data_IF_030361684991
#
_entry.id   IF_030361684991
#
_cell.length_a   1.000
_cell.length_b   1.000
_cell.length_c   1.000
_cell.angle_alpha   90.00
_cell.angle_beta   90.00
_cell.angle_gamma   90.00
#
_symmetry.space_group_name_H-M   'P 1'
#
loop_
_entity.id
_entity.type
_entity.pdbx_description
1 polymer ?
#
# COMPACT_ATOMS: atom_id res chain seq x y z
N UNK A 1 -13.96 18.56 10.38
CA UNK A 1 -12.94 17.22 9.97
C UNK A 1 -11.71 17.46 10.22
N UNK A 2 -10.65 16.11 10.48
CA UNK A 2 -9.89 15.73 10.98
C UNK A 2 -8.65 15.63 9.80
N UNK A 3 -7.18 15.79 9.92
CA UNK A 3 -6.71 14.77 8.30
C UNK A 3 -5.56 13.77 9.37
N UNK A 4 -5.69 12.45 8.47
CA UNK A 4 -5.36 11.06 8.77
C UNK A 4 -4.91 10.46 7.62
N UNK A 5 -3.64 9.81 8.33
CA UNK A 5 -2.65 9.30 7.27
C UNK A 5 -3.66 7.78 6.83
N UNK A 6 -2.87 7.42 5.84
CA UNK A 6 -3.00 6.12 5.19
C UNK A 6 -1.92 6.05 4.82
N UNK A 7 -1.61 4.73 5.39
CA UNK A 7 -0.16 4.04 4.84
C UNK A 7 -0.15 2.57 4.76
N UNK A 8 0.81 2.11 3.84
CA UNK A 8 1.00 1.02 3.22
C UNK A 8 2.29 0.65 2.84
N UNK A 9 2.95 -0.43 3.43
CA UNK A 9 3.97 -1.09 3.08
C UNK A 9 3.79 -1.36 1.99
N UNK A 10 4.83 -1.53 0.87
CA UNK A 10 4.43 -2.39 -0.66
C UNK A 10 5.73 -2.94 -0.82
N UNK A 11 5.86 -3.86 -1.70
CA UNK A 11 6.87 -4.49 -2.40
C UNK A 11 6.66 -4.34 -3.77
N UNK A 12 6.64 -3.36 -4.76
CA UNK A 12 6.35 -3.47 -6.11
C UNK A 12 7.00 -2.66 -6.93
N UNK A 13 7.34 -3.12 -8.22
CA UNK A 13 7.96 -1.67 -9.39
C UNK A 13 6.80 -0.78 -9.40
N UNK A 14 7.80 -0.33 -11.07
CA UNK A 14 6.45 1.22 -11.06
C UNK A 14 5.64 0.44 -11.50
N UNK A 15 5.26 0.08 -12.24
CA UNK A 15 3.79 -0.32 -12.62
C UNK A 15 2.85 -1.08 -11.62
N UNK A 16 3.70 -1.83 -10.38
CA UNK A 16 2.06 -2.40 -9.43
C UNK A 16 2.14 -0.94 -8.54
N UNK A 17 2.85 -0.16 -8.42
CA UNK A 17 3.14 1.09 -7.47
C UNK A 17 1.80 1.77 -8.18
N UNK A 18 2.12 2.14 -9.61
CA UNK A 18 1.20 3.13 -10.19
C UNK A 18 -0.25 2.09 -10.19
N UNK A 19 -0.47 1.05 -9.89
CA UNK A 19 -1.97 0.14 -9.92
C UNK A 19 -2.72 0.51 -8.56
N UNK A 20 -1.65 0.50 -7.37
CA UNK A 20 -2.23 0.71 -5.70
C UNK A 20 -2.01 2.16 -5.97
N UNK A 21 -1.85 3.05 -6.36
CA UNK A 21 -2.27 4.78 -6.38
C UNK A 21 -3.57 5.09 -7.17
N UNK A 22 -3.27 4.60 -7.94
CA UNK A 22 -4.83 4.09 -9.13
C UNK A 22 -5.73 3.39 -8.10
N UNK A 23 -5.89 2.58 -7.15
CA UNK A 23 -6.74 2.11 -6.42
C UNK A 23 -7.08 2.98 -5.16
N UNK A 24 -5.93 3.60 -4.52
CA UNK A 24 -6.29 4.63 -3.48
C UNK A 24 -7.21 6.18 -3.96
N UNK A 25 -6.41 6.06 -5.34
CA UNK A 25 -7.17 7.90 -5.75
C UNK A 25 -8.79 7.47 -6.14
N UNK A 26 -8.86 6.24 -6.93
CA UNK A 26 -10.58 5.37 -6.69
C UNK A 26 -11.47 5.74 -5.87
N UNK A 27 -10.76 5.35 -4.74
CA UNK A 27 -11.37 4.89 -3.63
C UNK A 27 -11.70 6.52 -2.58
N UNK A 28 -10.71 7.83 -2.25
CA UNK A 28 -11.11 8.44 -1.99
C UNK A 28 -11.92 9.27 -3.50
N UNK A 29 -11.87 9.18 -4.62
CA UNK A 29 -12.73 10.32 -5.28
C UNK A 29 -13.97 10.08 -5.25
N UNK A 30 -14.31 8.89 -4.90
CA UNK A 30 -16.09 8.24 -4.79
C UNK A 30 -16.68 8.74 -3.46
N UNK A 31 -15.66 9.34 -2.46
CA UNK A 31 -16.09 10.22 -1.57
C UNK A 31 -15.87 10.89 -0.76
N UNK A 32 -16.52 11.50 0.84
CA UNK A 32 -16.40 12.88 1.16
C UNK A 32 -14.97 12.59 1.91
N UNK A 33 -13.68 13.00 0.65
CA UNK A 33 -12.35 13.26 1.40
C UNK A 33 -11.54 13.88 0.34
N UNK A 34 -10.32 13.86 1.12
CA UNK A 34 -9.51 15.23 -0.33
C UNK A 34 -8.38 14.82 0.58
N UNK A 35 -6.86 14.45 -0.42
CA UNK A 35 -5.87 14.58 -0.33
C UNK A 35 -5.33 15.83 -0.23
N UNK A 36 -4.41 15.61 0.70
CA UNK A 36 -3.90 16.93 1.43
C UNK A 36 -2.49 16.88 1.39
N UNK A 37 -1.51 15.18 1.25
CA UNK A 37 -0.36 15.22 1.10
C UNK A 37 0.26 14.02 0.18
N UNK A 38 1.07 12.94 -0.35
CA UNK A 38 1.04 11.94 -0.85
C UNK A 38 2.66 11.81 -0.75
N UNK A 39 3.10 10.86 -0.52
CA UNK A 39 4.48 10.56 -0.62
C UNK A 39 5.10 9.26 -1.05
N UNK A 40 5.65 8.91 -1.44
CA UNK A 40 6.38 7.52 -1.74
C UNK A 40 7.75 7.66 -1.42
N UNK A 41 8.11 7.11 0.13
CA UNK A 41 8.89 6.78 0.50
C UNK A 41 10.00 5.61 0.10
N UNK A 42 11.68 5.30 0.66
CA UNK A 42 12.30 4.17 0.96
C UNK A 42 12.47 4.04 2.47
N UNK A 43 12.32 5.16 3.08
CA UNK A 43 12.58 4.92 4.35
C UNK A 43 11.02 4.92 5.29
N UNK A 44 10.87 4.42 6.46
CA UNK A 44 9.67 4.26 7.06
C UNK A 44 9.42 5.60 7.76
N UNK A 45 8.24 6.28 8.26
CA UNK A 45 8.01 7.12 9.09
C UNK A 45 8.56 7.45 10.12
N UNK A 46 9.29 8.83 10.62
CA UNK A 46 10.45 8.79 11.55
C UNK A 46 12.16 8.65 11.43
N UNK A 47 12.26 7.58 9.77
CA UNK A 47 13.40 7.76 9.36
C UNK A 47 14.61 7.30 9.62
N UNK A 48 13.70 6.53 10.70
CA UNK A 48 15.29 5.12 11.43
C UNK A 48 15.79 4.03 10.94
N UNK A 49 14.73 3.39 10.12
CA UNK A 49 14.20 1.78 9.72
C UNK A 49 13.87 2.30 7.83
N UNK A 50 14.86 1.38 6.97
CA UNK A 50 14.49 1.34 5.84
C UNK A 50 13.65 0.79 5.76
N UNK A 51 12.68 1.18 4.45
CA UNK A 51 11.40 0.06 4.27
C UNK A 51 11.91 -1.04 3.23
N UNK A 52 13.38 -1.64 3.03
CA UNK A 52 13.76 -2.68 2.92
C UNK A 52 14.38 -3.88 4.10
N UNK A 53 14.31 -3.06 5.33
CA UNK A 53 14.55 -4.08 5.96
C UNK A 53 13.28 -4.12 6.72
N UNK A 54 12.32 -3.18 6.55
CA UNK A 54 10.94 -2.97 7.77
C UNK A 54 9.94 -3.78 6.72
N UNK A 55 10.02 -4.06 5.75
CA UNK A 55 8.94 -4.72 4.63
C UNK A 55 9.75 -6.40 4.23
N UNK A 56 10.75 -6.33 4.68
CA UNK A 56 11.48 -7.66 4.08
C UNK A 56 10.43 -9.07 3.94
N UNK A 57 9.71 -8.97 5.09
CA UNK A 57 8.84 -10.18 4.84
C UNK A 57 7.92 -9.88 3.66
N UNK A 58 7.46 -9.31 3.28
CA UNK A 58 7.41 -8.75 1.71
C UNK A 58 7.47 -9.89 0.41
N UNK A 59 8.73 -8.76 0.39
CA UNK A 59 9.90 -9.66 -0.26
C UNK A 59 10.33 -11.14 -0.42
N UNK A 60 9.97 -11.44 0.74
CA UNK A 60 10.17 -12.80 1.20
C UNK A 60 8.65 -13.43 0.63
N UNK A 61 7.84 -12.69 1.02
CA UNK A 61 6.20 -13.24 0.37
C UNK A 61 6.13 -13.59 -1.21
N UNK A 62 6.70 -12.13 -2.12
CA UNK A 62 6.42 -12.23 -3.23
C UNK A 62 7.80 -13.73 -3.83
N UNK A 63 8.88 -13.89 -3.28
CA UNK A 63 9.66 -14.58 -3.72
C UNK A 63 8.99 -16.38 -3.55
N UNK A 64 8.33 -16.34 -2.37
CA UNK A 64 7.94 -17.75 -2.46
C UNK A 64 6.37 -17.91 -3.02
N UNK A 65 6.28 -16.57 -3.69
CA UNK A 65 4.69 -16.82 -4.53
C UNK A 65 5.27 -17.06 -5.94
N UNK A 66 6.49 -16.57 -6.35
CA UNK A 66 6.93 -16.83 -7.61
C UNK A 66 7.99 -17.62 -7.27
N UNK A 67 8.20 -18.66 -7.66
CA UNK A 67 9.64 -19.60 -7.12
C UNK A 67 10.37 -19.52 -8.41
N UNK A 68 11.74 -18.75 -8.58
CA UNK A 68 12.72 -19.16 -10.24
C UNK A 68 12.05 -17.74 -10.74
N UNK A 69 11.56 -16.70 -10.13
CA UNK A 69 11.00 -15.63 -11.10
C UNK A 69 12.38 -14.42 -10.22
N UNK A 70 12.69 -13.70 -11.74
CA UNK A 70 13.40 -12.33 -10.83
C UNK A 70 12.86 -11.45 -10.75
N UNK A 71 13.05 -10.62 -9.28
CA UNK A 71 12.09 -9.90 -8.97
C UNK A 71 12.47 -8.59 -9.55
N UNK A 72 13.17 -8.30 -10.62
CA UNK A 72 13.19 -7.39 -11.33
C UNK A 72 13.74 -6.29 -10.90
N UNK A 73 12.64 -5.13 -10.93
CA UNK A 73 12.87 -3.68 -10.40
C UNK A 73 12.06 -3.46 -8.88
N UNK A 74 11.34 -4.69 -8.71
CA UNK A 74 10.81 -4.13 -7.40
C UNK A 74 11.28 -3.96 -6.07
N UNK A 75 10.63 -3.26 -5.24
CA UNK A 75 11.23 -2.68 -3.90
C UNK A 75 10.37 -2.31 -3.17
N UNK A 76 10.34 -2.55 -1.86
CA UNK A 76 9.88 -2.25 -0.86
C UNK A 76 9.69 -0.68 -0.90
N UNK A 77 8.83 0.07 -0.76
CA UNK A 77 8.30 1.03 -0.34
C UNK A 77 7.43 1.63 0.40
N UNK A 78 6.97 3.11 1.17
CA UNK A 78 5.98 2.99 1.97
C UNK A 78 5.11 4.27 1.10
N UNK A 79 3.89 4.27 1.33
CA UNK A 79 3.13 5.02 0.44
C UNK A 79 2.39 5.64 1.66
N UNK A 80 2.27 6.97 1.80
CA UNK A 80 1.76 7.69 2.75
C UNK A 80 0.79 8.46 2.00
N UNK A 81 -0.27 8.80 2.24
CA UNK A 81 -1.70 9.53 1.83
C UNK A 81 -2.05 10.05 2.82
N UNK A 82 -1.98 11.27 3.27
CA UNK A 82 -2.98 12.14 3.80
C UNK A 82 -3.82 12.76 3.32
N UNK A 83 -5.27 12.96 4.35
CA UNK A 83 -6.71 12.79 4.11
C UNK A 83 -6.83 13.80 4.92
N UNK A 84 -8.12 14.97 4.51
CA UNK A 84 -8.75 15.42 5.12
C UNK A 84 -10.25 14.41 5.10
N UNK A 85 -10.76 13.99 5.37
CA UNK A 85 -12.25 13.33 6.09
C UNK A 85 -12.70 12.52 7.57
N UNK A 86 -13.59 12.25 7.91
CA UNK A 86 -14.16 12.22 9.26
C UNK A 86 -13.61 10.44 9.23
N UNK A 87 -13.39 9.80 10.35
CA UNK A 87 -13.01 8.64 10.72
C UNK A 87 -13.93 7.39 9.80
N UNK A 88 -15.11 7.69 9.94
CA UNK A 88 -15.54 7.13 9.06
C UNK A 88 -15.40 6.65 7.64
N UNK A 89 -15.05 7.62 6.70
CA UNK A 89 -14.87 7.45 5.62
C UNK A 89 -13.46 7.47 5.38
N UNK A 90 -12.50 7.28 6.43
CA UNK A 90 -10.74 7.04 6.26
C UNK A 90 -11.05 5.06 6.44
N UNK A 91 -11.88 4.84 7.91
CA UNK A 91 -12.12 3.43 7.35
C UNK A 91 -12.63 2.67 6.29
N UNK A 92 -13.59 3.16 5.68
CA UNK A 92 -14.10 2.88 4.69
C UNK A 92 -13.39 3.19 3.08
N UNK A 93 -12.37 4.34 2.97
CA UNK A 93 -11.45 4.35 2.13
C UNK A 93 -10.41 3.02 1.97
N UNK A 94 -10.06 3.08 3.47
CA UNK A 94 -8.92 1.88 3.65
C UNK A 94 -9.01 0.89 3.72
N UNK A 95 -11.18 0.32 3.52
CA UNK A 95 -10.84 -0.94 3.64
C UNK A 95 -11.29 -1.68 2.07
N UNK A 96 -12.01 -0.43 1.38
CA UNK A 96 -12.15 -0.52 -0.34
C UNK A 96 -10.41 -1.16 -0.97
N UNK A 97 -9.78 0.24 -0.35
CA UNK A 97 -8.46 -0.75 -0.67
C UNK A 97 -7.38 -1.89 -0.79
N UNK A 98 -8.11 -2.47 0.84
CA UNK A 98 -7.59 -3.68 0.85
C UNK A 98 -8.13 -4.43 0.11
N UNK A 99 -9.67 -4.21 -0.02
CA UNK A 99 -10.29 -5.32 -0.37
C UNK A 99 -10.14 -5.79 -1.96
N UNK A 100 -9.43 -4.43 -2.46
CA UNK A 100 -8.71 -4.60 -3.97
C UNK A 100 -7.39 -5.39 -4.32
N UNK A 101 -6.60 -5.19 -3.07
CA UNK A 101 -5.31 -5.47 -2.77
C UNK A 101 -5.41 -6.74 -2.47
N UNK A 102 -6.40 -7.40 -2.23
CA UNK A 102 -6.62 -8.62 -1.71
C UNK A 102 -7.96 -9.35 -1.48
N UNK A 103 -8.18 -9.76 -2.76
CA UNK A 103 -10.02 -9.65 -3.12
C UNK A 103 -10.31 -10.76 -2.89
N UNK A 104 -9.45 -12.07 -2.38
CA UNK A 104 -9.61 -13.36 -1.99
C UNK A 104 -9.34 -13.41 -0.62
N UNK A 105 -9.68 -12.34 0.34
CA UNK A 105 -9.42 -12.74 1.53
C UNK A 105 -8.28 -13.61 2.63
N UNK A 106 -8.95 -14.67 3.12
CA UNK A 106 -8.13 -15.25 3.70
C UNK A 106 -8.00 -16.94 2.94
N UNK A 107 -8.01 -16.69 1.88
CA UNK A 107 -7.86 -18.14 0.57
C UNK A 107 -6.63 -18.05 0.23
N UNK A 108 -5.86 -19.12 0.28
CA UNK A 108 -4.65 -19.50 -0.18
C UNK A 108 -4.28 -18.31 -1.85
N UNK A 109 -3.70 -17.26 -1.82
CA UNK A 109 -3.53 -16.71 -3.28
C UNK A 109 -2.18 -16.25 -3.53
N UNK A 110 -1.77 -15.91 -4.77
CA UNK A 110 -0.31 -15.21 -4.70
C UNK A 110 -1.08 -13.49 -5.20
N UNK A 111 -0.89 -12.76 -4.03
CA UNK A 111 -0.79 -11.58 -4.14
C UNK A 111 -0.39 -10.74 -5.43
N UNK A 112 -1.12 -9.59 -6.03
CA UNK A 112 -0.67 -8.73 -7.12
C UNK A 112 0.80 -7.95 -7.21
N UNK A 113 0.53 -7.25 -5.59
CA UNK A 113 1.61 -6.47 -5.11
C UNK A 113 1.48 -6.50 -3.31
N UNK A 114 2.58 -7.53 -3.16
CA UNK A 114 2.64 -7.96 -1.52
C UNK A 114 2.31 -6.47 -1.25
N UNK A 115 1.72 -6.65 0.41
CA UNK A 115 1.07 -5.36 1.12
C UNK A 115 0.96 -5.47 2.32
N UNK A 116 1.20 -4.49 3.12
CA UNK A 116 0.83 -4.62 4.75
C UNK A 116 0.29 -2.80 5.15
N UNK A 117 -0.34 -3.14 5.54
CA UNK A 117 -1.75 -1.80 6.11
C UNK A 117 -1.09 -1.64 7.46
N UNK A 118 -1.06 -0.11 7.96
CA UNK A 118 -0.68 0.71 8.77
C UNK A 118 -1.59 1.55 9.46
#
# INVERSE_FOLDING_TARGET
VKTRDLTFGLYADEEGLAWVEGLVRGAVGSRRARILGWTVADSCAGGELSTADAYDHLAQQWAYENPGRNSGRRAAVELRVRLACSLRTWRAVRKEVIRTLCPEGMAPHACRVPWCAL
#
